data_IF_096882672051
#
_entry.id   IF_096882672051
#
_cell.length_a   1.000
_cell.length_b   1.000
_cell.length_c   1.000
_cell.angle_alpha   90.00
_cell.angle_beta   90.00
_cell.angle_gamma   90.00
#
_symmetry.space_group_name_H-M   'P 1'
#
loop_
_entity.id
_entity.type
_entity.pdbx_description
1 polymer ?
#
# COMPACT_ATOMS: atom_id res chain seq x y z
N UNK A 1 -10.29 14.65 -18.15
CA UNK A 1 -9.17 14.18 -17.40
C UNK A 1 -10.19 12.58 -16.80
N UNK A 2 -8.57 12.00 -16.99
CA UNK A 2 -9.16 10.49 -17.06
C UNK A 2 -8.72 9.76 -15.23
N UNK A 3 -10.06 9.13 -14.99
CA UNK A 3 -9.94 8.50 -13.61
C UNK A 3 -9.38 6.91 -13.87
N UNK A 4 -7.86 6.35 -13.23
CA UNK A 4 -7.49 5.38 -13.23
C UNK A 4 -7.66 5.14 -11.74
N UNK A 5 -8.28 3.63 -11.46
CA UNK A 5 -8.11 2.82 -10.38
C UNK A 5 -6.96 2.06 -10.16
N UNK A 6 -6.53 1.29 -8.97
CA UNK A 6 -5.62 0.56 -8.92
C UNK A 6 -5.65 -0.23 -7.77
N UNK A 7 -5.18 -1.29 -7.47
CA UNK A 7 -5.89 -2.27 -6.75
C UNK A 7 -4.28 -2.77 -6.42
N UNK A 8 -4.12 -2.69 -4.62
CA UNK A 8 -3.16 -3.01 -4.47
C UNK A 8 -3.17 -4.00 -3.19
N UNK A 9 -1.58 -5.20 -2.70
CA UNK A 9 -2.06 -5.56 -1.66
C UNK A 9 -0.10 -5.40 -1.15
N UNK A 10 -0.33 -5.37 0.52
CA UNK A 10 0.76 -5.33 0.92
C UNK A 10 0.81 -6.24 2.38
N UNK A 11 2.37 -6.10 2.63
CA UNK A 11 2.63 -6.90 3.78
C UNK A 11 3.72 -6.44 4.50
N UNK A 12 3.64 -6.24 6.21
CA UNK A 12 4.46 -5.71 6.70
C UNK A 12 4.71 -6.63 7.78
N UNK A 13 6.40 -6.76 8.05
CA UNK A 13 6.79 -8.01 9.44
C UNK A 13 7.02 -7.18 10.64
N UNK A 14 6.26 -7.74 11.53
CA UNK A 14 6.43 -7.38 13.52
C UNK A 14 8.02 -7.88 13.53
N UNK A 15 8.06 -7.08 14.99
CA UNK A 15 9.46 -7.83 15.64
C UNK A 15 9.64 -9.54 15.96
N UNK A 16 7.98 -9.86 16.29
CA UNK A 16 8.39 -11.23 16.27
C UNK A 16 8.32 -12.02 14.95
N UNK A 17 8.15 -11.50 14.12
CA UNK A 17 8.58 -12.92 12.81
C UNK A 17 6.97 -12.66 12.25
N UNK A 18 6.17 -12.25 12.75
CA UNK A 18 5.09 -12.40 11.95
C UNK A 18 4.38 -11.41 10.94
N UNK A 19 3.59 -11.22 10.11
CA UNK A 19 3.38 -10.81 8.79
C UNK A 19 1.57 -10.48 9.43
N UNK A 20 1.78 -8.48 8.79
CA UNK A 20 -0.02 -7.82 8.81
C UNK A 20 0.10 -7.71 7.44
N UNK A 21 -0.68 -7.80 7.12
CA UNK A 21 -1.49 -7.88 5.75
C UNK A 21 -2.44 -6.85 5.28
N UNK A 22 -2.75 -5.80 4.69
CA UNK A 22 -3.36 -5.36 3.96
C UNK A 22 -3.62 -5.29 2.64
N UNK A 23 -4.74 -4.72 2.31
CA UNK A 23 -5.55 -4.58 0.64
C UNK A 23 -5.97 -3.28 0.38
N UNK A 24 -6.39 -2.90 -0.73
CA UNK A 24 -7.17 -1.89 -1.09
C UNK A 24 -7.18 -1.07 -2.58
N UNK A 25 -7.66 -0.36 -2.96
CA UNK A 25 -8.00 0.29 -4.07
C UNK A 25 -7.29 1.49 -3.80
N UNK A 26 -6.80 2.35 -4.51
CA UNK A 26 -7.20 3.76 -4.60
C UNK A 26 -7.31 4.52 -6.06
N UNK A 27 -7.68 6.06 -6.14
CA UNK A 27 -7.82 6.00 -8.02
C UNK A 27 -6.82 7.64 -8.07
N UNK A 28 -6.29 7.54 -9.32
CA UNK A 28 -5.64 8.76 -9.55
C UNK A 28 -6.09 9.76 -10.81
N UNK A 29 -6.66 10.60 -10.73
CA UNK A 29 -7.46 11.75 -12.04
C UNK A 29 -6.02 12.69 -12.38
N UNK A 30 -5.80 12.38 -13.24
CA UNK A 30 -4.74 12.61 -14.51
C UNK A 30 -5.09 12.92 -16.08
N UNK A 31 -4.37 13.86 -16.72
CA UNK A 31 -4.40 13.76 -18.11
C UNK A 31 -3.62 12.39 -18.91
N UNK A 32 -2.38 12.67 -18.28
CA UNK A 32 -1.41 11.65 -18.98
C UNK A 32 -1.20 10.35 -17.27
N UNK A 33 -0.98 9.15 -17.41
CA UNK A 33 -0.59 8.05 -16.53
C UNK A 33 0.31 8.50 -15.34
N UNK A 34 0.30 8.40 -14.33
CA UNK A 34 1.38 8.82 -13.31
C UNK A 34 2.49 7.36 -13.34
N UNK A 35 3.77 8.41 -13.10
CA UNK A 35 4.78 7.45 -12.63
C UNK A 35 4.98 6.29 -12.00
N UNK A 36 5.56 5.51 -12.25
CA UNK A 36 5.23 3.90 -11.40
C UNK A 36 5.94 4.16 -9.94
N UNK A 37 6.75 5.21 -9.69
CA UNK A 37 7.12 5.90 -8.38
C UNK A 37 6.10 6.09 -7.87
N UNK A 38 5.72 7.40 -8.54
CA UNK A 38 4.24 7.55 -7.68
C UNK A 38 3.04 6.81 -7.17
N UNK A 39 2.94 6.27 -8.21
CA UNK A 39 1.77 4.66 -7.87
C UNK A 39 2.46 3.91 -6.57
N UNK A 40 3.95 3.88 -6.72
CA UNK A 40 4.13 2.93 -5.64
C UNK A 40 4.12 3.21 -4.47
N UNK A 41 4.36 4.81 -4.25
CA UNK A 41 4.61 5.54 -3.10
C UNK A 41 3.36 5.22 -2.32
N UNK A 42 2.02 6.06 -3.40
CA UNK A 42 0.28 5.87 -2.98
C UNK A 42 0.15 4.62 -2.03
N UNK A 43 0.66 3.79 -3.22
CA UNK A 43 0.37 1.95 -2.49
C UNK A 43 0.35 1.96 -0.95
N UNK A 44 2.25 2.30 -0.81
CA UNK A 44 2.83 2.17 0.31
C UNK A 44 2.22 2.92 1.52
N UNK A 45 1.60 4.53 0.96
CA UNK A 45 1.57 5.17 2.12
C UNK A 45 -0.10 4.66 2.40
N UNK A 46 -1.02 4.50 1.20
CA UNK A 46 -2.43 3.50 2.02
C UNK A 46 -2.33 2.56 2.48
N UNK A 47 -1.35 1.35 2.30
CA UNK A 47 -1.06 0.33 2.70
C UNK A 47 -0.43 0.24 4.48
N UNK A 48 0.35 1.42 4.81
CA UNK A 48 1.01 1.67 5.78
C UNK A 48 -0.44 2.17 6.73
N UNK A 49 -0.84 3.03 6.19
CA UNK A 49 -2.28 3.14 7.12
C UNK A 49 -2.95 2.33 7.57
N UNK A 50 -3.45 1.60 6.56
CA UNK A 50 -4.31 0.27 6.80
C UNK A 50 -3.97 -0.80 7.70
N UNK A 51 -1.93 -0.98 7.66
CA UNK A 51 -1.97 -2.10 8.67
C UNK A 51 -1.86 -1.35 10.18
N UNK A 52 -1.68 -0.13 10.15
CA UNK A 52 -1.46 0.87 11.29
C UNK A 52 -2.83 1.02 11.90
N UNK A 53 -3.41 1.16 11.52
CA UNK A 53 -4.71 0.85 11.97
C UNK A 53 -5.67 -0.19 12.38
N UNK A 54 -5.41 -1.50 11.72
CA UNK A 54 -5.82 -3.07 12.04
C UNK A 54 -5.01 -4.08 13.04
N UNK A 55 -3.62 -3.63 13.15
CA UNK A 55 -2.23 -3.91 14.27
C UNK A 55 -2.31 -3.22 15.31
N UNK A 56 -3.07 -2.32 15.49
CA UNK A 56 -3.04 -1.43 16.67
C UNK A 56 -2.20 -2.24 17.84
N UNK A 57 -1.50 -1.01 18.29
CA UNK A 57 -0.20 -1.82 19.26
C UNK A 57 0.94 -2.78 18.73
N UNK A 58 0.88 -3.24 17.88
CA UNK A 58 2.27 -4.01 17.07
C UNK A 58 3.25 -3.55 17.09
N UNK A 59 4.88 -3.38 17.56
CA UNK A 59 5.98 -3.31 17.28
C UNK A 59 6.35 -3.68 16.00
N UNK A 60 7.00 -2.96 15.16
CA UNK A 60 7.47 -3.25 13.55
C UNK A 60 8.61 -3.12 13.48
N UNK A 61 8.85 -4.05 12.95
CA UNK A 61 10.39 -4.16 12.27
C UNK A 61 10.81 -3.26 11.26
N UNK A 62 10.08 -3.83 9.81
CA UNK A 62 10.27 -3.03 8.65
C UNK A 62 9.58 -1.71 9.14
N UNK A 63 10.28 -0.31 8.54
CA UNK A 63 9.90 1.09 8.48
C UNK A 63 8.70 1.07 6.98
N UNK A 64 8.74 0.85 6.33
CA UNK A 64 8.18 0.60 5.10
C UNK A 64 7.15 -1.10 4.94
N UNK A 65 6.26 -0.93 4.70
CA UNK A 65 5.17 -2.08 3.98
C UNK A 65 5.91 -2.71 2.53
N UNK A 66 5.68 -3.89 2.35
CA UNK A 66 6.46 -4.32 1.41
C UNK A 66 4.89 -4.57 0.04
N UNK A 67 4.82 -4.07 -0.50
CA UNK A 67 4.03 -4.51 -1.74
C UNK A 67 4.24 -5.79 -2.47
N UNK A 68 3.15 -6.40 -2.01
CA UNK A 68 3.33 -7.76 -3.24
C UNK A 68 2.60 -7.93 -4.33
N UNK A 69 1.36 -6.77 -4.62
CA UNK A 69 0.56 -6.64 -6.00
C UNK A 69 0.40 -5.24 -6.15
N UNK A 70 0.36 -4.60 -7.16
CA UNK A 70 0.07 -3.00 -7.56
C UNK A 70 -0.67 -2.97 -9.37
N UNK A 71 -1.58 -3.77 -9.21
CA UNK A 71 -2.50 -3.68 -10.78
C UNK A 71 -3.43 -2.65 -11.42
N UNK A 72 -2.99 -2.22 -12.10
CA UNK A 72 -4.07 -1.56 -12.44
C UNK A 72 -5.76 -2.23 -13.07
N UNK A 73 -7.14 -1.03 -12.22
CA UNK A 73 -8.49 -1.85 -12.69
C UNK A 73 -9.04 -1.60 -13.88
#
# INVERSE_FOLDING_TARGET
>A
MIKRTYFYSATRRNKSGEYAWWKGTFSTCSWLPKPASSLIEMAEREAKDGIERVALDQIWHDRTPRLVALNRL
#
